data_IF_771833144842
#
_entry.id   IF_771833144842
#
_cell.length_a   1.000
_cell.length_b   1.000
_cell.length_c   1.000
_cell.angle_alpha   90.00
_cell.angle_beta   90.00
_cell.angle_gamma   90.00
#
_symmetry.space_group_name_H-M   'P 1'
#
loop_
_entity.id
_entity.type
_entity.pdbx_description
1 polymer ?
#
# COMPACT_ATOMS: atom_id res chain seq x y z
N UNK A 1 18.93 -10.94 9.37
CA UNK A 1 17.99 -11.36 8.02
C UNK A 1 18.03 -10.67 6.94
N UNK A 2 17.23 -10.53 5.85
CA UNK A 2 17.53 -9.62 4.89
C UNK A 2 17.16 -8.44 5.30
N UNK A 3 15.88 -7.92 5.75
CA UNK A 3 15.39 -6.66 6.42
C UNK A 3 16.63 -5.87 7.04
N UNK A 4 17.31 -6.45 8.18
CA UNK A 4 18.83 -5.94 8.44
C UNK A 4 19.96 -5.57 7.61
N UNK A 5 19.75 -6.20 6.44
CA UNK A 5 20.50 -5.84 5.38
C UNK A 5 20.34 -4.59 4.42
N UNK A 6 19.19 -4.50 4.51
CA UNK A 6 18.43 -3.74 3.52
C UNK A 6 18.41 -2.15 4.72
N UNK A 7 18.33 -2.54 5.80
CA UNK A 7 18.65 -1.20 6.52
C UNK A 7 19.82 -0.64 6.65
N UNK A 8 20.52 -1.36 7.02
CA UNK A 8 22.39 -0.74 7.19
C UNK A 8 22.84 -0.46 5.79
N UNK A 9 22.12 -1.06 4.96
CA UNK A 9 22.20 -0.25 3.56
C UNK A 9 21.67 1.02 2.81
N UNK A 10 20.79 1.33 3.96
CA UNK A 10 19.92 2.87 3.53
C UNK A 10 18.71 2.11 2.45
N UNK A 11 18.28 0.75 2.29
CA UNK A 11 17.17 0.48 1.04
C UNK A 11 16.16 0.51 1.59
N UNK A 12 15.27 1.35 1.18
CA UNK A 12 14.21 1.12 1.56
C UNK A 12 13.02 0.17 1.73
N UNK A 13 12.26 -0.56 2.00
CA UNK A 13 11.72 -1.47 2.29
C UNK A 13 9.83 -1.70 2.36
N UNK A 14 9.45 -2.28 1.68
CA UNK A 14 8.02 -2.46 1.26
C UNK A 14 7.51 -3.75 1.57
N UNK A 15 6.04 -4.32 2.00
CA UNK A 15 6.22 -6.04 1.99
C UNK A 15 4.25 -5.76 1.33
N UNK A 16 3.92 -6.39 0.69
CA UNK A 16 2.62 -6.68 0.68
C UNK A 16 2.23 -8.25 1.36
N UNK A 17 0.95 -9.14 1.58
CA UNK A 17 0.82 -10.20 2.14
C UNK A 17 -0.89 -10.48 0.88
N UNK A 18 -0.19 -12.12 0.35
CA UNK A 18 -1.12 -12.41 -0.62
C UNK A 18 -2.07 -13.57 0.40
N UNK A 19 -3.15 -13.30 0.42
CA UNK A 19 -4.67 -14.11 1.37
C UNK A 19 -5.58 -14.69 0.26
N UNK A 20 -5.00 -15.41 -1.09
CA UNK A 20 -5.71 -15.79 -2.01
C UNK A 20 -5.52 -16.94 -1.90
N UNK A 21 -4.46 -18.05 -1.43
CA UNK A 21 -4.34 -19.53 -1.34
C UNK A 21 -3.70 -19.99 0.08
N UNK A 22 -3.31 -18.76 1.14
CA UNK A 22 -2.90 -19.04 2.67
C UNK A 22 -3.04 -17.92 2.95
N UNK A 23 -3.77 -18.29 4.42
CA UNK A 23 -3.56 -17.00 5.42
C UNK A 23 -2.61 -16.33 5.82
N UNK A 24 -2.10 -15.16 4.73
CA UNK A 24 -1.15 -14.48 4.98
C UNK A 24 -1.36 -13.23 6.12
N UNK A 25 -0.14 -13.76 7.35
CA UNK A 25 -0.03 -12.90 8.63
C UNK A 25 0.56 -11.52 8.16
N UNK A 26 0.30 -10.29 7.39
CA UNK A 26 0.68 -9.16 7.45
C UNK A 26 2.02 -9.06 8.31
N UNK A 27 1.47 -8.69 9.71
CA UNK A 27 2.21 -8.61 11.06
C UNK A 27 3.40 -8.97 11.32
N UNK A 28 3.63 -10.44 10.44
CA UNK A 28 5.06 -10.81 10.24
C UNK A 28 6.16 -9.65 10.05
N UNK A 29 6.07 -8.82 8.99
CA UNK A 29 6.83 -7.98 8.54
C UNK A 29 6.76 -6.76 9.25
N UNK A 30 8.20 -7.44 10.40
CA UNK A 30 8.45 -6.40 10.91
C UNK A 30 9.22 -5.26 10.61
N UNK A 31 8.93 -3.99 11.04
CA UNK A 31 10.09 -3.00 10.69
C UNK A 31 10.27 -2.52 9.21
N UNK A 32 9.17 -2.78 8.75
CA UNK A 32 9.26 -2.11 7.10
C UNK A 32 8.82 -0.87 7.14
N UNK A 33 9.85 -0.32 6.08
CA UNK A 33 9.39 1.09 6.18
C UNK A 33 7.74 1.14 5.21
N UNK A 34 7.30 0.10 4.53
CA UNK A 34 5.70 0.59 3.98
C UNK A 34 5.36 -1.05 3.90
N UNK A 35 3.91 -1.19 4.40
CA UNK A 35 3.06 -1.99 4.48
C UNK A 35 1.72 -1.50 3.54
N UNK A 36 1.51 -2.90 3.03
CA UNK A 36 0.60 -2.38 1.52
C UNK A 36 -0.41 -4.02 1.93
N UNK A 37 -1.46 -3.70 3.38
CA UNK A 37 -2.51 -4.48 3.21
C UNK A 37 -3.86 -4.78 2.72
N UNK A 38 -4.57 -5.62 2.28
CA UNK A 38 -6.03 -5.01 2.47
C UNK A 38 -6.66 -4.96 3.77
N UNK A 39 -7.73 -4.36 4.13
CA UNK A 39 -8.71 -4.48 5.54
C UNK A 39 -8.66 -5.82 5.90
N UNK A 40 -8.97 -6.77 5.02
CA UNK A 40 -9.20 -8.52 5.29
C UNK A 40 -7.81 -8.81 6.17
N UNK A 41 -6.85 -8.93 5.00
CA UNK A 41 -5.51 -9.20 5.65
C UNK A 41 -5.12 -8.38 7.03
N UNK A 42 -5.14 -7.21 7.42
CA UNK A 42 -5.13 -6.43 8.67
C UNK A 42 -6.17 -6.94 9.70
N UNK A 43 -7.39 -7.35 9.08
CA UNK A 43 -8.30 -7.94 10.33
C UNK A 43 -7.59 -9.38 11.17
N UNK A 44 -7.35 -10.23 10.00
CA UNK A 44 -7.01 -11.49 10.44
C UNK A 44 -5.92 -11.71 11.01
N UNK A 45 -4.79 -10.59 10.65
CA UNK A 45 -2.95 -10.22 11.65
C UNK A 45 -3.33 -10.17 12.48
N UNK A 46 -4.73 -9.05 13.06
CA UNK A 46 -4.46 -8.02 14.46
C UNK A 46 -5.78 -9.54 15.37
N UNK A 47 -6.78 -10.49 14.63
CA UNK A 47 -7.53 -11.18 15.38
C UNK A 47 -8.44 -10.25 15.21
N UNK A 48 -8.92 -8.62 14.46
CA UNK A 48 -10.16 -7.74 15.20
C UNK A 48 -10.83 -7.60 14.09
N UNK A 49 -11.78 -7.98 14.52
CA UNK A 49 -13.41 -7.68 13.55
C UNK A 49 -14.15 -6.13 13.73
N UNK A 50 -14.14 -5.46 14.40
CA UNK A 50 -14.66 -4.71 15.58
C UNK A 50 -14.02 -3.32 15.28
N UNK A 51 -13.13 -3.15 15.03
CA UNK A 51 -12.26 -1.92 15.41
C UNK A 51 -12.39 -1.12 13.81
N UNK A 52 -12.48 0.18 13.99
CA UNK A 52 -12.55 1.08 12.89
C UNK A 52 -11.61 0.98 11.70
N UNK A 53 -11.56 1.19 10.81
CA UNK A 53 -10.09 1.18 9.65
C UNK A 53 -8.83 2.24 10.28
N UNK A 54 -9.23 3.24 10.81
CA UNK A 54 -8.49 3.95 11.48
C UNK A 54 -7.30 3.80 12.44
N UNK A 55 -8.30 2.61 13.38
CA UNK A 55 -7.64 2.34 14.67
C UNK A 55 -6.80 0.79 13.95
N UNK A 56 -7.71 -0.01 13.22
CA UNK A 56 -7.37 -0.72 12.83
C UNK A 56 -5.53 -0.64 12.02
N UNK A 57 -5.47 0.49 11.22
CA UNK A 57 -4.48 0.80 10.86
C UNK A 57 -3.25 1.29 11.69
N UNK A 58 -3.52 1.83 12.59
CA UNK A 58 -3.14 2.22 13.80
C UNK A 58 -2.12 0.87 14.67
N UNK A 59 -3.23 0.26 15.20
CA UNK A 59 -2.67 -1.39 15.71
C UNK A 59 -1.67 -2.20 14.83
N UNK A 60 -1.64 -2.20 13.46
CA UNK A 60 -1.06 -2.65 13.16
C UNK A 60 0.12 -2.31 12.98
N UNK A 61 0.58 -0.91 12.49
CA UNK A 61 1.48 -0.31 12.72
C UNK A 61 2.19 -0.41 13.73
N UNK A 62 1.32 -0.28 14.91
CA UNK A 62 2.28 -0.48 16.34
C UNK A 62 2.54 -2.07 16.52
N UNK A 63 1.99 -3.19 16.34
CA UNK A 63 2.59 -4.25 15.77
C UNK A 63 3.44 -4.92 15.11
N UNK A 64 3.69 -4.33 14.07
CA UNK A 64 4.46 -4.49 12.76
C UNK A 64 6.35 -3.63 13.01
N UNK A 65 5.57 -2.22 13.77
CA UNK A 65 6.65 -1.48 13.60
C UNK A 65 6.65 -0.63 12.44
N UNK A 66 5.97 -0.80 11.73
CA UNK A 66 5.99 -0.28 10.12
C UNK A 66 5.67 1.40 10.30
N UNK A 67 6.61 1.88 9.53
CA UNK A 67 6.03 3.24 9.47
C UNK A 67 4.90 3.64 8.55
N UNK A 68 4.77 3.31 7.49
CA UNK A 68 3.80 3.67 6.81
C UNK A 68 2.61 2.37 6.63
N UNK A 69 1.30 2.57 6.51
CA UNK A 69 0.86 1.64 6.12
C UNK A 69 -0.26 2.41 5.04
N UNK A 70 -0.59 1.60 3.93
CA UNK A 70 -1.29 2.09 2.70
C UNK A 70 -2.79 0.72 2.79
N UNK A 71 -3.40 0.84 3.70
CA UNK A 71 -4.60 0.24 3.56
C UNK A 71 -5.54 0.05 2.40
N UNK A 72 -5.44 -0.80 1.53
CA UNK A 72 -6.22 -0.99 0.41
C UNK A 72 -7.92 -1.61 1.07
N UNK A 73 -9.14 -0.85 0.40
CA UNK A 73 -10.48 -1.11 0.73
C UNK A 73 -11.37 -1.08 -0.21
N UNK A 74 -10.27 -1.68 -1.80
CA UNK A 74 -11.14 -2.16 -2.92
C UNK A 74 -11.94 -1.12 -3.39
N UNK A 75 -13.37 -1.25 -3.81
CA UNK A 75 -14.35 0.04 -3.83
C UNK A 75 -13.76 1.40 -3.30
N UNK A 76 -13.30 1.72 -2.07
CA UNK A 76 -13.14 2.29 -0.94
C UNK A 76 -12.07 2.95 -1.47
N UNK A 77 -10.80 2.97 -1.53
CA UNK A 77 -9.80 3.17 -2.55
C UNK A 77 -9.02 2.72 -1.27
N UNK A 78 -7.95 3.78 -0.61
CA UNK A 78 -7.27 3.12 0.37
C UNK A 78 -7.14 4.69 1.80
N UNK A 79 -7.22 3.73 2.48
CA UNK A 79 -6.49 4.74 4.15
C UNK A 79 -5.08 4.49 4.10
N UNK A 80 -4.46 5.79 4.14
CA UNK A 80 -2.82 6.21 4.15
C UNK A 80 -2.87 6.50 5.85
N UNK A 81 -2.04 5.74 6.46
CA UNK A 81 -1.29 5.97 7.85
C UNK A 81 0.13 6.14 7.69
N UNK A 82 0.25 7.10 7.51
CA UNK A 82 1.86 7.61 7.10
C UNK A 82 2.56 8.59 8.08
N UNK A 83 3.66 7.97 8.18
CA UNK A 83 5.32 8.98 8.67
C UNK A 83 5.29 10.22 8.10
N UNK A 84 4.94 11.12 8.08
CA UNK A 84 5.38 12.24 6.91
C UNK A 84 6.93 13.18 7.68
N UNK A 85 7.58 12.35 8.54
CA UNK A 85 8.58 13.06 8.88
C UNK A 85 8.66 13.70 10.43
N UNK A 86 7.30 14.53 10.58
CA UNK A 86 6.86 15.10 11.77
C UNK A 86 6.76 14.33 13.03
N UNK A 87 7.83 13.28 13.35
CA UNK A 87 7.14 12.16 14.55
C UNK A 87 6.04 11.80 14.54
N UNK A 88 4.79 12.11 13.98
CA UNK A 88 3.50 11.46 14.02
C UNK A 88 2.95 11.13 12.95
N UNK A 89 2.43 10.01 12.89
CA UNK A 89 1.80 9.40 11.65
C UNK A 89 0.37 10.48 11.51
N UNK A 90 0.18 10.73 10.56
CA UNK A 90 -0.99 11.31 9.96
C UNK A 90 -1.85 10.51 9.24
N UNK A 91 -3.26 10.33 9.23
CA UNK A 91 -4.40 9.59 8.43
C UNK A 91 -4.62 10.22 7.74
N UNK A 92 -4.85 9.73 6.54
CA UNK A 92 -6.17 10.48 5.51
C UNK A 92 -6.44 9.81 4.56
N UNK A 93 -7.35 9.68 3.50
CA UNK A 93 -7.86 8.90 2.43
C UNK A 93 -7.88 9.22 1.01
N UNK A 94 -7.31 8.20 0.29
CA UNK A 94 -6.85 8.09 -1.21
C UNK A 94 -8.65 7.53 -1.55
N UNK A 95 -9.29 8.44 -2.50
CA UNK A 95 -10.34 8.06 -3.03
C UNK A 95 -10.13 7.14 -4.05
N UNK A 96 -11.11 6.09 -4.24
CA UNK A 96 -11.12 5.35 -5.33
C UNK A 96 -11.13 6.02 -6.68
N UNK A 97 -10.35 5.84 -7.62
CA UNK A 97 -9.70 6.54 -8.80
C UNK A 97 -10.23 5.87 -10.45
N UNK A 98 -10.69 4.65 -9.81
CA UNK A 98 -11.57 4.28 -10.88
C UNK A 98 -12.89 3.62 -9.86
N UNK A 99 -14.39 3.65 -10.44
CA UNK A 99 -15.36 3.36 -9.92
C UNK A 99 -16.01 2.40 -10.69
N UNK A 100 -15.28 1.69 -11.66
CA UNK A 100 -15.92 0.47 -12.97
C UNK A 100 -14.36 -0.24 -13.04
N UNK A 101 -14.18 -0.81 -12.10
CA UNK A 101 -13.00 -2.31 -12.58
C UNK A 101 -14.23 -2.78 -13.77
N UNK A 102 -12.41 -3.73 -14.07
CA UNK A 102 -12.44 -4.54 -15.06
C UNK A 102 -12.57 -5.91 -14.22
N UNK A 103 -11.08 -5.63 -14.28
CA UNK A 103 -10.24 -6.65 -13.34
C UNK A 103 -9.43 -6.26 -12.57
N UNK A 104 -9.65 -7.04 -10.96
CA UNK A 104 -8.93 -6.30 -10.16
C UNK A 104 -7.32 -7.15 -9.72
N UNK A 105 -6.93 -7.77 -10.69
CA UNK A 105 -5.96 -8.74 -10.68
C UNK A 105 -4.55 -7.49 -11.16
N UNK A 106 -3.58 -8.28 -9.98
CA UNK A 106 -2.83 -6.65 -10.00
C UNK A 106 -2.50 -5.73 -9.54
N UNK A 107 -3.84 -5.17 -9.21
CA UNK A 107 -4.23 -3.97 -8.80
C UNK A 107 -3.35 -3.63 -7.51
N UNK A 108 -2.83 -4.15 -6.98
CA UNK A 108 -2.27 -4.42 -5.28
C UNK A 108 -0.90 -3.81 -5.79
N UNK A 109 0.18 -5.03 -6.77
CA UNK A 109 1.24 -5.02 -7.31
C UNK A 109 1.48 -3.29 -8.08
N UNK A 110 0.46 -2.97 -8.42
CA UNK A 110 0.85 -1.74 -9.64
C UNK A 110 0.80 -0.57 -8.38
N UNK A 111 -0.02 -0.76 -6.92
CA UNK A 111 -0.06 0.27 -6.22
C UNK A 111 1.75 0.24 -5.43
N UNK A 112 2.16 -0.95 -4.96
CA UNK A 112 3.24 -0.82 -4.10
C UNK A 112 4.16 -0.59 -5.07
N UNK A 113 4.74 -1.21 -6.18
CA UNK A 113 5.47 -0.93 -7.27
C UNK A 113 5.53 0.74 -7.33
N UNK A 114 4.37 1.56 -8.10
CA UNK A 114 4.33 2.57 -8.70
C UNK A 114 4.63 3.66 -7.38
N UNK A 115 4.05 3.05 -6.64
CA UNK A 115 4.51 3.50 -4.68
C UNK A 115 6.03 4.31 -4.63
N UNK A 116 6.22 2.94 -4.81
CA UNK A 116 7.98 2.50 -4.54
C UNK A 116 8.84 3.70 -5.12
N UNK A 117 8.51 3.45 -5.93
CA UNK A 117 9.16 4.02 -7.24
C UNK A 117 9.44 5.80 -7.14
N UNK A 118 8.20 5.71 -7.15
CA UNK A 118 7.90 7.58 -6.87
C UNK A 118 8.66 7.63 -5.74
N UNK A 119 8.51 7.08 -4.52
CA UNK A 119 9.48 7.50 -3.37
C UNK A 119 11.02 7.12 -3.46
N UNK A 120 11.47 6.29 -4.36
CA UNK A 120 12.94 6.18 -4.33
C UNK A 120 13.35 7.51 -5.92
N UNK A 121 12.50 8.03 -6.52
CA UNK A 121 12.55 8.71 -7.11
C UNK A 121 12.55 10.49 -6.56
N UNK A 122 12.37 10.72 -4.93
CA UNK A 122 12.43 11.77 -4.38
C UNK A 122 11.04 12.51 -4.00
N UNK A 123 9.59 11.75 -4.37
CA UNK A 123 8.18 12.22 -3.96
C UNK A 123 7.96 11.83 -2.60
N UNK A 124 7.18 13.06 -2.11
CA UNK A 124 6.77 13.09 -0.92
C UNK A 124 5.93 11.38 -0.66
N UNK A 125 5.68 10.97 0.78
CA UNK A 125 4.56 10.18 0.89
C UNK A 125 3.59 9.64 0.25
N UNK A 126 2.88 11.21 0.26
CA UNK A 126 1.66 11.48 0.23
C UNK A 126 1.57 11.47 -1.45
N UNK A 127 2.95 11.85 -2.09
CA UNK A 127 2.48 12.35 -3.80
C UNK A 127 2.65 10.80 -4.06
N UNK A 128 3.57 9.75 -3.67
CA UNK A 128 3.87 8.69 -3.90
C UNK A 128 2.63 7.28 -3.80
N UNK A 129 1.96 7.56 -2.26
CA UNK A 129 0.74 7.06 -2.70
C UNK A 129 -0.65 7.33 -3.96
N UNK A 130 -0.87 8.82 -4.02
CA UNK A 130 -1.45 9.12 -5.22
C UNK A 130 -1.39 8.30 -6.20
N UNK A 131 0.17 8.34 -7.00
CA UNK A 131 0.77 7.70 -7.99
C UNK A 131 0.70 6.49 -7.59
N UNK A 132 0.59 5.79 -6.91
CA UNK A 132 0.08 4.38 -6.47
C UNK A 132 -1.25 4.19 -6.66
N UNK A 133 -2.07 5.08 -6.45
CA UNK A 133 -3.57 4.84 -6.71
C UNK A 133 -4.01 5.28 -8.12
N UNK A 134 -3.41 5.73 -8.69
CA UNK A 134 -3.37 6.33 -10.20
C UNK A 134 -3.07 4.95 -11.03
N UNK A 135 -1.68 4.23 -10.45
CA UNK A 135 -1.27 2.67 -11.17
C UNK A 135 -2.34 2.01 -11.00
N UNK A 136 -3.06 1.58 -9.56
CA UNK A 136 -3.70 0.73 -9.19
C UNK A 136 -5.03 0.86 -10.33
N UNK A 137 -5.48 2.30 -10.22
CA UNK A 137 -6.64 2.33 -11.29
C UNK A 137 -6.90 2.24 -12.67
N UNK A 138 -5.80 2.21 -13.13
CA UNK A 138 -5.06 2.14 -14.57
C UNK A 138 -5.48 0.27 -14.66
N UNK A 139 -4.47 0.15 -13.86
CA UNK A 139 -4.40 -1.64 -13.90
C UNK A 139 -5.95 -2.07 -13.43
N UNK A 140 -6.68 -1.77 -12.88
CA UNK A 140 -8.10 -2.22 -12.93
C UNK A 140 -9.47 -2.32 -14.15
N UNK A 141 -8.51 -0.93 -14.78
CA UNK A 141 -9.38 -0.95 -15.97
C UNK A 141 -9.50 -1.79 -17.34
N UNK A 142 -8.87 -2.65 -17.37
CA UNK A 142 -8.22 -3.40 -18.61
C UNK A 142 -8.36 -5.15 -18.11
N UNK A 143 -8.47 -6.30 -18.75
CA UNK A 143 -8.14 -7.50 -18.42
C UNK A 143 -7.10 -7.90 -17.80
N UNK A 144 -6.86 -8.87 -17.36
CA UNK A 144 -5.47 -9.56 -17.02
C UNK A 144 -4.20 -8.50 -16.26
N UNK A 145 -3.41 -9.23 -16.03
CA UNK A 145 -2.26 -8.35 -15.04
C UNK A 145 -1.77 -7.72 -16.03
N UNK A 146 -1.45 -7.10 -16.72
CA UNK A 146 -0.50 -6.56 -17.77
C UNK A 146 -0.03 -5.56 -17.25
N UNK A 147 1.19 -5.07 -17.62
CA UNK A 147 2.64 -4.77 -17.07
C UNK A 147 2.32 -3.43 -17.26
N UNK A 148 2.10 -1.83 -16.71
CA UNK A 148 1.84 -0.67 -16.86
C UNK A 148 2.89 0.16 -17.33
N UNK A 149 2.73 0.70 -18.59
CA UNK A 149 3.60 1.75 -19.34
C UNK A 149 3.42 2.63 -18.74
N UNK A 150 4.71 3.09 -18.81
CA UNK A 150 5.42 4.53 -18.57
C UNK A 150 4.55 5.51 -18.94
N UNK A 151 4.38 5.69 -20.49
CA UNK A 151 3.49 6.64 -21.08
C UNK A 151 2.06 6.87 -20.28
N UNK A 152 1.36 5.52 -20.13
CA UNK A 152 0.52 5.28 -19.57
C UNK A 152 -0.29 6.17 -18.23
N UNK A 153 1.24 5.61 -17.17
CA UNK A 153 1.15 6.71 -15.76
C UNK A 153 0.77 8.34 -15.94
N UNK A 154 1.69 8.88 -16.89
CA UNK A 154 1.92 10.29 -17.55
C UNK A 154 0.85 11.22 -18.04
N UNK A 155 0.10 9.97 -18.96
CA UNK A 155 -0.99 10.78 -19.78
C UNK A 155 -2.12 10.88 -18.45
N UNK A 156 -2.11 10.41 -18.24
CA UNK A 156 -3.24 10.42 -16.65
C UNK A 156 -2.65 11.96 -15.45
N UNK A 157 -1.44 12.16 -15.63
CA UNK A 157 -0.83 12.69 -14.63
C UNK A 157 -0.85 14.39 -15.32
N UNK A 158 -1.18 14.58 -16.71
CA UNK A 158 -1.53 15.72 -17.41
C UNK A 158 -3.14 16.61 -16.73
#
# INVERSE_FOLDING_TARGET
GLINIAKDNGVITAADSQSSSQIGDIGRYQNMDFLFPTEHEARISLRNHDDGIVVLSQKLAKISKAKNIILKLGSEGALLHLDDGTGENKTDRLAPLNLSPIDVAGAGDSMLISTMMSIVAGGSVWQAACIGGVASALQISRVGNIPLQKNELLDCLK
#
